data_IF_136184336427
#
_entry.id   IF_136184336427
#
_cell.length_a   1.000
_cell.length_b   1.000
_cell.length_c   1.000
_cell.angle_alpha   90.00
_cell.angle_beta   90.00
_cell.angle_gamma   90.00
#
_symmetry.space_group_name_H-M   'P 1'
#
loop_
_entity.id
_entity.type
_entity.pdbx_description
1 polymer ?
#
# COMPACT_ATOMS: atom_id res chain seq x y z
N UNK A 1 -1.48 -5.78 -12.62
CA UNK A 1 -0.89 -4.64 -11.38
C UNK A 1 -1.94 -3.49 -11.76
N UNK A 2 -2.58 -3.49 -10.75
CA UNK A 2 -3.39 -1.94 -10.57
C UNK A 2 -2.80 -1.07 -9.71
N UNK A 3 -2.69 0.02 -9.32
CA UNK A 3 -2.82 0.51 -8.59
C UNK A 3 -2.93 0.55 -6.90
N UNK A 4 -4.17 0.13 -7.15
CA UNK A 4 -4.46 -0.60 -5.87
C UNK A 4 -3.82 -1.73 -5.23
N UNK A 5 -3.64 -2.71 -6.01
CA UNK A 5 -2.94 -3.57 -5.79
C UNK A 5 -0.99 -3.59 -5.17
N UNK A 6 -0.41 -2.22 -6.06
CA UNK A 6 0.70 -1.93 -5.51
C UNK A 6 0.69 -1.03 -4.37
N UNK A 7 -0.55 -0.58 -3.84
CA UNK A 7 -0.76 0.33 -2.91
C UNK A 7 -0.55 -0.57 -1.61
N UNK A 8 -1.13 -1.47 -1.84
CA UNK A 8 -1.28 -2.68 -1.11
C UNK A 8 -0.07 -3.45 -0.77
N UNK A 9 0.57 -4.11 -1.89
CA UNK A 9 1.46 -4.88 -1.76
C UNK A 9 2.60 -4.19 -1.02
N UNK A 10 3.03 -2.54 -1.50
CA UNK A 10 3.55 -1.34 -0.50
C UNK A 10 3.39 -1.58 0.83
N UNK A 11 2.49 -1.59 1.17
CA UNK A 11 1.78 -1.47 2.86
C UNK A 11 2.40 -3.33 3.56
N UNK A 12 2.42 -4.15 2.73
CA UNK A 12 2.73 -5.39 3.12
C UNK A 12 4.05 -5.79 3.38
N UNK A 13 4.93 -5.07 2.29
CA UNK A 13 6.43 -5.14 2.15
C UNK A 13 6.94 -4.75 3.72
N UNK A 14 6.45 -3.95 4.34
CA UNK A 14 6.66 -3.48 6.00
C UNK A 14 6.11 -4.70 7.09
N UNK A 15 7.28 -5.19 7.74
CA UNK A 15 7.10 -6.13 8.72
C UNK A 15 6.29 -5.89 10.12
N UNK A 16 6.29 -5.11 10.39
CA UNK A 16 5.15 -4.14 11.16
C UNK A 16 3.36 -3.86 11.04
N UNK A 17 3.00 -3.94 10.10
CA UNK A 17 2.63 -3.45 9.05
C UNK A 17 1.04 -4.73 8.69
N UNK A 18 0.26 -4.21 9.13
CA UNK A 18 -1.29 -5.29 8.96
C UNK A 18 -2.58 -4.73 8.13
N UNK A 19 -2.89 -4.16 7.10
CA UNK A 19 -3.52 -3.25 6.32
C UNK A 19 -5.23 -3.96 6.91
N UNK A 20 -5.69 -3.34 6.94
CA UNK A 20 -7.61 -4.00 7.23
C UNK A 20 -8.27 -2.84 6.05
N UNK A 21 -8.52 -4.23 4.57
CA UNK A 21 -9.14 -4.02 4.14
C UNK A 21 -10.60 -4.41 3.57
N UNK A 22 -11.27 -3.25 2.88
CA UNK A 22 -12.26 -3.67 2.99
C UNK A 22 -13.15 -3.09 1.73
N UNK A 23 -13.01 -3.83 0.35
CA UNK A 23 -13.53 -4.01 -0.57
C UNK A 23 -14.99 -3.76 -0.37
N UNK A 24 -15.79 -2.65 -1.62
CA UNK A 24 -17.26 -2.39 -1.66
C UNK A 24 -17.77 -3.42 -2.51
N UNK A 25 -16.96 -3.54 -3.82
CA UNK A 25 -17.66 -4.25 -4.74
C UNK A 25 -16.42 -5.99 -4.52
N UNK A 26 -17.12 -6.95 -5.19
CA UNK A 26 -16.48 -8.59 -5.60
C UNK A 26 -15.38 -8.13 -6.34
N UNK A 27 -15.06 -7.71 -7.45
CA UNK A 27 -13.85 -7.20 -8.21
C UNK A 27 -12.66 -6.85 -7.53
N UNK A 28 -12.90 -5.95 -6.26
CA UNK A 28 -12.13 -5.21 -5.79
C UNK A 28 -11.04 -6.44 -4.78
N UNK A 29 -11.73 -7.51 -4.36
CA UNK A 29 -11.60 -8.72 -3.64
C UNK A 29 -10.22 -9.36 -4.89
N UNK A 30 -10.27 -8.81 -5.75
CA UNK A 30 -9.06 -9.61 -7.12
C UNK A 30 -8.49 -8.63 -6.61
N UNK A 31 -8.21 -7.30 -6.47
CA UNK A 31 -7.27 -6.46 -6.25
C UNK A 31 -6.23 -6.79 -5.04
N UNK A 32 -6.90 -7.10 -3.93
CA UNK A 32 -6.30 -7.49 -2.55
C UNK A 32 -5.44 -8.84 -2.85
N UNK A 33 -6.37 -9.55 -3.43
CA UNK A 33 -5.42 -10.89 -3.39
C UNK A 33 -4.33 -11.06 -4.44
N UNK A 34 -4.74 -10.70 -5.45
CA UNK A 34 -3.34 -9.84 -6.60
C UNK A 34 -2.25 -9.16 -5.69
N UNK A 35 -2.63 -8.56 -5.36
CA UNK A 35 -1.25 -7.64 -4.44
C UNK A 35 -0.23 -8.59 -3.55
N UNK A 36 -0.37 -9.89 -3.02
CA UNK A 36 -0.03 -10.95 -2.42
C UNK A 36 1.32 -11.24 -3.07
N UNK A 37 1.22 -11.22 -5.01
CA UNK A 37 1.79 -12.27 -5.15
C UNK A 37 2.99 -10.84 -5.79
N UNK A 38 2.57 -9.53 -5.58
CA UNK A 38 3.87 -8.86 -6.01
C UNK A 38 5.17 -8.57 -4.98
N UNK A 39 6.38 -8.85 -5.97
CA UNK A 39 7.82 -8.30 -4.79
C UNK A 39 8.04 -6.70 -4.56
N UNK A 40 8.06 -6.04 -4.22
CA UNK A 40 8.63 -4.98 -4.35
C UNK A 40 10.36 -5.04 -4.70
N UNK A 41 10.96 -4.11 -5.67
CA UNK A 41 12.53 -4.25 -5.62
C UNK A 41 12.63 -2.82 -4.66
N UNK A 42 13.98 -3.26 -3.82
CA UNK A 42 14.23 -2.18 -2.97
C UNK A 42 14.15 -0.15 -3.42
N UNK A 43 14.45 -0.13 -4.92
CA UNK A 43 14.41 0.82 -5.43
C UNK A 43 12.82 1.41 -5.61
N UNK A 44 11.76 0.57 -6.04
CA UNK A 44 10.57 0.63 -6.01
C UNK A 44 10.27 1.15 -4.86
N UNK A 45 10.34 -0.09 -3.44
CA UNK A 45 9.72 0.53 -2.23
C UNK A 45 10.41 1.45 -1.78
N UNK A 46 11.55 2.34 -2.32
CA UNK A 46 12.00 3.32 -1.49
C UNK A 46 11.61 4.78 -2.78
N UNK A 47 11.06 4.44 -3.42
CA UNK A 47 10.31 5.49 -4.59
C UNK A 47 9.05 5.47 -3.43
N UNK A 48 8.41 4.62 -3.56
CA UNK A 48 6.82 4.74 -2.88
C UNK A 48 6.97 5.31 -0.95
N UNK A 49 7.66 4.76 -0.45
CA UNK A 49 7.96 5.56 0.91
C UNK A 49 8.28 7.21 0.56
N UNK A 50 9.40 7.44 -0.40
CA UNK A 50 9.30 9.24 -0.69
C UNK A 50 7.95 9.52 -0.89
N UNK A 51 7.34 9.37 -1.98
CA UNK A 51 5.89 9.60 -2.65
C UNK A 51 4.80 9.79 -1.98
N UNK A 52 4.81 8.65 -0.83
CA UNK A 52 4.08 8.37 0.52
C UNK A 52 4.15 9.16 1.99
N UNK A 53 5.08 9.67 1.87
CA UNK A 53 5.80 10.96 2.94
C UNK A 53 4.22 11.80 3.66
N UNK A 54 3.72 11.24 4.65
CA UNK A 54 2.51 12.32 5.63
C UNK A 54 3.14 14.03 5.21
N UNK A 55 2.08 14.52 5.29
CA UNK A 55 2.16 15.95 5.15
C UNK A 55 2.26 16.56 6.69
N UNK A 56 2.85 17.56 7.07
CA UNK A 56 3.48 17.70 8.88
C UNK A 56 2.06 18.44 8.92
N UNK A 57 1.52 17.48 10.15
CA UNK A 57 0.58 17.83 10.57
C UNK A 57 0.61 19.37 11.46
N UNK A 58 -0.27 19.98 11.39
CA UNK A 58 -0.13 21.25 12.22
C UNK A 58 -0.80 21.26 13.22
N UNK A 59 -0.04 21.17 14.38
CA UNK A 59 -1.02 21.20 15.51
C UNK A 59 -1.63 22.63 16.02
N UNK A 60 -2.88 22.82 16.05
CA UNK A 60 -3.68 23.64 16.24
C UNK A 60 -3.64 23.52 18.01
N UNK A 61 -2.83 24.61 18.49
CA UNK A 61 -3.03 25.13 19.97
C UNK A 61 -4.31 25.85 20.63
#
# INVERSE_FOLDING_TARGET
VTPAQIAIAWLLDHDNIVPILGPDQPEQVDDVFGALEIELSSEQREKLDTVSQPAEIQHIA
#
